data_IF_472240518455
#
_entry.id   IF_472240518455
#
_cell.length_a   1.000
_cell.length_b   1.000
_cell.length_c   1.000
_cell.angle_alpha   90.00
_cell.angle_beta   90.00
_cell.angle_gamma   90.00
#
_symmetry.space_group_name_H-M   'P 1'
#
loop_
_entity.id
_entity.type
_entity.pdbx_description
1 polymer ?
#
# COMPACT_ATOMS: atom_id res chain seq x y z
N UNK A 1 11.35 27.76 4.05
CA UNK A 1 10.32 28.66 4.76
C UNK A 1 9.01 28.23 3.71
N UNK A 2 8.62 27.83 4.48
CA UNK A 2 6.95 27.00 3.90
C UNK A 2 5.89 28.05 3.72
N UNK A 3 5.49 28.10 2.75
CA UNK A 3 4.17 28.79 2.09
C UNK A 3 2.96 28.30 3.04
N UNK A 4 3.07 28.95 4.12
CA UNK A 4 1.83 28.70 4.87
C UNK A 4 0.36 30.14 4.18
N UNK A 5 1.19 31.45 3.78
CA UNK A 5 0.69 32.10 3.47
C UNK A 5 -0.88 32.39 2.22
N UNK A 6 -1.34 31.26 1.89
CA UNK A 6 -2.12 31.09 0.98
C UNK A 6 -3.36 30.21 1.66
N UNK A 7 -3.51 29.78 2.92
CA UNK A 7 -4.73 29.21 3.11
C UNK A 7 -5.22 30.34 4.00
N UNK A 8 -4.24 31.36 4.98
CA UNK A 8 -4.87 32.29 5.42
C UNK A 8 -5.81 33.28 4.67
N UNK A 9 -5.35 33.82 3.41
CA UNK A 9 -6.00 34.37 3.14
C UNK A 9 -7.15 33.75 2.16
N UNK A 10 -7.07 32.58 2.42
CA UNK A 10 -8.78 32.11 1.57
C UNK A 10 -10.12 32.14 2.26
N UNK A 11 -9.90 32.08 3.71
CA UNK A 11 -10.38 31.85 4.94
C UNK A 11 -11.25 33.10 5.02
N UNK A 12 -10.64 34.47 4.46
CA UNK A 12 -11.07 35.80 4.33
C UNK A 12 -12.76 36.20 3.82
N UNK A 13 -12.67 35.10 2.63
CA UNK A 13 -14.15 34.76 2.06
C UNK A 13 -14.91 33.62 2.69
N UNK A 14 -15.16 33.46 3.33
CA UNK A 14 -15.90 32.30 3.74
C UNK A 14 -16.59 33.33 4.95
N UNK A 15 -18.43 32.90 5.09
CA UNK A 15 -19.08 33.32 6.27
C UNK A 15 -18.82 33.35 7.74
N UNK A 16 -18.68 34.16 8.85
CA UNK A 16 -18.61 33.76 10.13
C UNK A 16 -19.26 32.51 10.48
N UNK A 17 -18.65 31.76 11.04
CA UNK A 17 -19.32 30.63 11.37
C UNK A 17 -18.99 29.54 10.54
N UNK A 18 -18.82 30.06 9.12
CA UNK A 18 -18.35 28.37 8.73
C UNK A 18 -16.95 27.40 8.71
N UNK A 19 -16.33 27.88 9.63
CA UNK A 19 -14.94 27.41 10.47
C UNK A 19 -16.16 25.86 10.96
N UNK A 20 -16.93 26.36 12.43
CA UNK A 20 -17.22 26.17 12.92
C UNK A 20 -18.24 24.94 12.55
N UNK A 21 -18.99 25.29 11.51
CA UNK A 21 -20.41 24.26 11.12
C UNK A 21 -19.14 23.17 10.21
N UNK A 22 -17.95 23.75 9.76
CA UNK A 22 -17.06 22.52 9.12
C UNK A 22 -16.32 21.38 10.27
N UNK A 23 -15.82 22.22 11.03
CA UNK A 23 -15.29 21.25 11.93
C UNK A 23 -16.63 20.46 12.84
N UNK A 24 -17.80 20.95 13.17
CA UNK A 24 -19.02 19.84 13.94
C UNK A 24 -19.11 18.75 13.06
N UNK A 25 -19.31 19.64 11.10
CA UNK A 25 -19.87 18.17 10.54
C UNK A 25 -18.98 17.06 10.74
N UNK A 26 -17.59 17.99 10.50
CA UNK A 26 -16.13 16.68 10.39
C UNK A 26 -16.06 16.00 11.36
N UNK A 27 -16.19 16.42 12.63
CA UNK A 27 -16.48 15.72 14.28
C UNK A 27 -17.55 14.58 14.01
N UNK A 28 -18.94 14.76 13.37
CA UNK A 28 -20.02 14.14 13.52
C UNK A 28 -19.47 12.67 12.56
N UNK A 29 -18.75 13.30 11.22
CA UNK A 29 -18.69 12.16 10.85
C UNK A 29 -17.74 11.65 11.23
N UNK A 30 -16.70 11.68 11.76
CA UNK A 30 -15.44 11.08 12.28
C UNK A 30 -16.16 10.35 13.32
N UNK A 31 -16.89 10.62 14.34
CA UNK A 31 -17.84 9.62 15.49
C UNK A 31 -18.57 8.39 14.42
N UNK A 32 -19.21 9.40 13.64
CA UNK A 32 -20.29 7.96 13.18
C UNK A 32 -19.13 6.90 12.35
N UNK A 33 -18.48 7.43 11.91
CA UNK A 33 -17.49 5.95 11.63
C UNK A 33 -16.93 5.39 12.47
N UNK A 34 -16.25 5.96 13.17
CA UNK A 34 -15.61 5.49 14.99
C UNK A 34 -16.90 4.36 15.42
N UNK A 35 -17.80 4.82 15.37
CA UNK A 35 -19.27 3.85 15.86
C UNK A 35 -19.49 2.96 15.30
N UNK A 36 -19.68 2.98 13.75
CA UNK A 36 -19.80 1.84 12.68
C UNK A 36 -18.70 0.70 12.78
N UNK A 37 -17.22 1.10 12.79
CA UNK A 37 -16.08 0.51 13.32
C UNK A 37 -16.47 -0.31 14.35
N UNK A 38 -16.88 0.36 15.98
CA UNK A 38 -17.12 -0.24 16.94
C UNK A 38 -17.61 -1.51 17.09
N UNK A 39 -18.97 -1.48 16.69
CA UNK A 39 -20.24 -2.15 16.18
C UNK A 39 -19.19 -3.25 15.17
N UNK A 40 -18.75 -3.05 14.07
CA UNK A 40 -18.33 -4.77 13.54
C UNK A 40 -17.71 -5.04 14.19
N UNK A 41 -16.35 -3.82 14.75
CA UNK A 41 -15.04 -5.12 15.15
C UNK A 41 -15.57 -6.12 16.87
N UNK A 42 -16.79 -5.07 17.43
CA UNK A 42 -17.36 -6.19 18.88
C UNK A 42 -17.99 -7.40 18.01
N UNK A 43 -18.64 -7.22 17.10
CA UNK A 43 -19.38 -8.36 16.43
C UNK A 43 -18.16 -9.70 15.69
N UNK A 44 -17.25 -8.83 15.40
CA UNK A 44 -16.15 -10.00 14.93
C UNK A 44 -15.32 -10.52 16.22
N UNK A 45 -15.75 -9.96 17.66
CA UNK A 45 -14.12 -10.21 18.74
C UNK A 45 -13.28 -10.25 18.85
N UNK A 46 -13.08 -9.03 17.83
CA UNK A 46 -11.50 -8.48 17.97
C UNK A 46 -11.16 -7.58 18.67
N UNK A 47 -10.09 -7.74 19.88
CA UNK A 47 -9.59 -6.85 20.45
C UNK A 47 -9.12 -5.55 19.51
N UNK A 48 -9.47 -4.09 20.09
CA UNK A 48 -9.03 -3.06 18.99
C UNK A 48 -9.30 -1.82 20.21
N UNK A 49 -8.39 -0.77 19.50
CA UNK A 49 -8.65 0.43 19.87
C UNK A 49 -8.83 1.30 18.82
N UNK A 50 -10.10 2.57 18.97
CA UNK A 50 -10.32 2.93 18.33
C UNK A 50 -9.58 4.91 18.52
N UNK A 51 -8.94 5.22 17.76
CA UNK A 51 -8.15 6.84 18.36
C UNK A 51 -8.66 7.70 16.75
N UNK A 52 -9.09 8.85 17.44
CA UNK A 52 -9.92 9.74 16.92
C UNK A 52 -9.10 11.22 17.19
N UNK A 53 -8.31 11.65 15.40
CA UNK A 53 -7.88 12.74 15.59
C UNK A 53 -8.14 13.70 14.99
N UNK A 54 -8.30 15.13 15.59
CA UNK A 54 -8.33 16.44 14.21
C UNK A 54 -7.65 17.60 14.38
N UNK A 55 -6.43 16.92 13.35
CA UNK A 55 -5.08 18.12 13.20
C UNK A 55 -5.36 19.31 12.14
N UNK A 56 -5.81 20.28 12.39
CA UNK A 56 -5.40 21.12 10.78
C UNK A 56 -4.22 21.40 10.35
N UNK A 57 -3.25 21.82 10.74
CA UNK A 57 -1.77 21.90 10.51
C UNK A 57 -1.33 20.64 10.18
N UNK A 58 -1.64 19.09 10.39
CA UNK A 58 -1.19 18.15 10.14
C UNK A 58 -1.76 17.49 9.13
N UNK A 59 -0.89 17.15 7.74
CA UNK A 59 -1.58 15.96 7.01
C UNK A 59 -2.41 14.38 7.67
N UNK A 60 -2.94 13.97 7.14
CA UNK A 60 -3.64 12.98 7.44
C UNK A 60 -2.41 11.63 7.25
N UNK A 61 -1.56 11.22 7.01
CA UNK A 61 -0.58 11.05 7.10
C UNK A 61 0.29 11.07 8.24
N UNK A 62 1.01 12.68 8.37
CA UNK A 62 1.66 12.79 9.42
C UNK A 62 1.02 12.33 10.76
N UNK A 63 -0.16 12.84 11.14
CA UNK A 63 -1.10 11.82 12.35
C UNK A 63 -0.80 10.82 12.09
N UNK A 64 -1.02 9.68 11.39
CA UNK A 64 -0.85 8.17 11.15
C UNK A 64 0.53 7.71 11.36
N UNK A 65 1.76 8.73 11.40
CA UNK A 65 3.30 7.78 11.62
C UNK A 65 3.52 7.67 12.64
N UNK A 66 3.15 8.30 13.76
CA UNK A 66 3.23 7.89 14.90
C UNK A 66 2.54 6.62 15.70
N UNK A 67 1.47 6.31 15.56
CA UNK A 67 0.66 5.03 15.73
C UNK A 67 1.26 3.84 14.95
N UNK A 68 1.36 4.03 13.67
CA UNK A 68 1.67 3.25 12.31
C UNK A 68 3.38 2.96 12.67
N UNK A 69 4.21 3.72 13.49
CA UNK A 69 5.51 2.96 13.81
C UNK A 69 5.51 1.89 14.98
N UNK A 70 4.37 2.13 15.83
CA UNK A 70 4.03 0.65 16.66
C UNK A 70 3.24 -0.58 16.04
N UNK A 71 2.90 -0.84 14.87
CA UNK A 71 2.47 -1.49 14.36
C UNK A 71 3.48 -2.43 13.86
N UNK A 72 2.75 -3.53 13.78
CA UNK A 72 3.53 -4.93 12.26
C UNK A 72 3.33 -4.07 11.33
N UNK A 73 1.29 -4.12 10.93
CA UNK A 73 1.26 -4.03 9.68
C UNK A 73 0.19 -2.49 9.76
N UNK A 74 0.29 -1.88 8.66
CA UNK A 74 -0.40 -1.01 8.43
C UNK A 74 -1.31 -1.32 7.06
N UNK A 75 -3.27 -1.50 7.33
CA UNK A 75 -3.94 -1.83 6.68
C UNK A 75 -4.82 -0.55 6.23
N UNK A 76 -4.62 -0.09 4.83
CA UNK A 76 -5.41 1.07 3.60
C UNK A 76 -6.86 0.72 3.31
N UNK A 77 -7.72 0.55 3.43
CA UNK A 77 -8.96 0.60 2.52
C UNK A 77 -8.50 1.53 1.31
N UNK A 78 -9.30 0.96 0.29
CA UNK A 78 -9.28 2.22 -0.90
C UNK A 78 -10.70 2.16 -1.58
N UNK A 79 -11.02 3.20 -1.49
CA UNK A 79 -12.17 3.70 -1.74
C UNK A 79 -12.82 4.51 -3.22
N UNK A 80 -13.78 4.20 -3.68
CA UNK A 80 -14.04 4.68 -5.38
C UNK A 80 -14.35 6.38 -5.18
N UNK A 81 -13.48 7.25 -6.39
CA UNK A 81 -14.52 8.53 -6.40
C UNK A 81 -12.99 9.36 -6.09
N UNK A 82 -13.12 10.87 -6.29
CA UNK A 82 -12.47 11.59 -6.31
C UNK A 82 -11.28 11.98 -5.41
N UNK A 83 -11.15 11.28 -4.20
CA UNK A 83 -9.97 11.71 -3.34
C UNK A 83 -9.21 10.47 -3.49
N UNK A 84 -8.89 9.99 -4.97
CA UNK A 84 -7.62 9.67 -5.28
C UNK A 84 -6.04 9.88 -5.02
N UNK A 85 -5.94 11.48 -5.47
CA UNK A 85 -4.77 11.96 -5.27
C UNK A 85 -4.03 11.96 -3.49
N UNK A 86 -5.46 12.30 -2.09
CA UNK A 86 -5.29 12.46 -1.40
C UNK A 86 -5.21 10.94 -0.54
N UNK A 87 -5.79 10.25 -0.76
CA UNK A 87 -4.99 9.07 -0.57
C UNK A 87 -3.92 8.11 -1.27
N UNK A 88 -3.19 8.45 -2.06
CA UNK A 88 -1.98 8.44 -2.82
C UNK A 88 -0.97 9.04 -1.73
N UNK A 89 -1.14 10.67 -1.66
CA UNK A 89 -0.19 10.81 -0.62
C UNK A 89 -0.44 10.52 0.77
N UNK A 90 -1.74 10.07 1.14
CA UNK A 90 -1.53 9.29 2.56
C UNK A 90 -0.97 8.37 2.42
N UNK A 91 -0.97 7.19 1.33
CA UNK A 91 0.09 5.99 1.37
C UNK A 91 1.43 6.78 1.51
N UNK A 92 1.91 7.24 0.47
CA UNK A 92 3.21 7.68 0.63
C UNK A 92 3.79 8.36 1.64
N UNK A 93 3.17 9.15 2.76
CA UNK A 93 3.18 9.23 3.70
C UNK A 93 3.88 8.36 5.29
N UNK A 94 2.73 7.80 4.61
CA UNK A 94 2.87 6.25 5.64
C UNK A 94 3.83 5.49 5.48
N UNK A 95 3.80 5.31 4.58
CA UNK A 95 4.94 4.06 3.75
C UNK A 95 6.28 4.48 3.99
N UNK A 96 6.74 5.65 3.37
CA UNK A 96 8.36 6.01 4.03
C UNK A 96 8.27 6.96 5.13
N UNK A 97 6.86 6.86 5.94
CA UNK A 97 7.44 7.54 7.21
C UNK A 97 7.65 6.39 8.77
N UNK A 98 6.98 5.70 8.15
CA UNK A 98 6.76 4.65 9.25
C UNK A 98 7.86 3.44 9.46
N UNK A 99 7.87 3.36 8.14
CA UNK A 99 9.49 2.00 8.27
C UNK A 99 8.30 0.67 8.08
N UNK A 100 7.17 0.47 8.30
CA UNK A 100 6.27 -0.51 8.26
C UNK A 100 5.77 -0.89 7.30
N UNK A 101 5.31 -2.35 6.74
CA UNK A 101 4.38 -2.67 5.46
C UNK A 101 2.98 -2.28 5.56
N UNK A 102 2.67 -2.03 4.34
CA UNK A 102 0.95 -1.69 4.33
C UNK A 102 0.44 -2.12 2.84
N UNK A 103 -0.80 -2.60 3.76
CA UNK A 103 -1.69 -3.65 2.95
C UNK A 103 -2.50 -2.65 2.52
N UNK A 104 -3.05 -2.53 1.10
CA UNK A 104 -3.66 -1.75 0.57
C UNK A 104 -4.68 -2.86 0.09
N UNK A 105 -5.79 -2.73 0.43
CA UNK A 105 -7.17 -3.68 -0.03
C UNK A 105 -8.29 -2.64 -0.52
N UNK A 106 -7.95 -3.16 -2.33
CA UNK A 106 -9.26 -2.41 -2.94
C UNK A 106 -10.54 -3.13 -2.32
N UNK A 107 -11.55 -2.09 -2.82
CA UNK A 107 -12.85 -2.21 -2.64
C UNK A 107 -13.67 -3.67 -2.50
N UNK A 108 -13.11 -4.19 -3.73
CA UNK A 108 -13.80 -5.51 -4.79
C UNK A 108 -13.21 -6.19 -4.34
N UNK A 109 -12.14 -6.58 -3.19
CA UNK A 109 -11.29 -7.40 -2.91
C UNK A 109 -12.02 -8.48 -2.55
N UNK A 110 -11.93 -10.24 -2.67
CA UNK A 110 -12.41 -11.06 -2.38
C UNK A 110 -12.20 -11.12 -0.54
N UNK A 111 -12.94 -11.69 0.17
CA UNK A 111 -12.11 -12.40 1.65
C UNK A 111 -10.97 -12.41 1.68
N UNK A 112 -9.94 -12.34 2.30
CA UNK A 112 -8.48 -13.28 2.13
C UNK A 112 -8.54 -14.96 2.33
N UNK A 113 -8.22 -15.21 1.61
CA UNK A 113 -8.42 -16.81 1.83
C UNK A 113 -6.75 -17.19 2.18
N UNK A 114 -7.29 -18.20 3.63
CA UNK A 114 -6.29 -18.12 4.56
C UNK A 114 -5.20 -19.28 4.07
N UNK A 115 -5.16 -19.86 2.55
CA UNK A 115 -4.21 -21.03 1.94
C UNK A 115 -4.26 -20.46 0.62
N UNK A 116 -4.43 -19.04 0.00
CA UNK A 116 -4.86 -18.65 -1.17
C UNK A 116 -2.87 -19.40 -2.25
N UNK A 117 -2.96 -18.07 -3.17
CA UNK A 117 -2.07 -17.51 -4.12
C UNK A 117 -1.36 -16.23 -3.60
N UNK A 118 -0.22 -16.51 -3.76
CA UNK A 118 0.47 -15.01 -4.06
C UNK A 118 1.24 -14.61 -5.17
N UNK A 119 1.44 -13.84 -5.60
CA UNK A 119 2.61 -12.99 -6.30
C UNK A 119 3.81 -12.29 -5.58
N UNK A 120 4.73 -12.41 -6.03
CA UNK A 120 6.08 -11.29 -5.28
C UNK A 120 6.52 -10.56 -6.80
N UNK A 121 6.09 -9.62 -6.88
CA UNK A 121 6.56 -8.59 -7.92
C UNK A 121 8.20 -8.45 -7.61
N UNK A 122 9.08 -8.81 -7.97
CA UNK A 122 10.23 -9.00 -7.57
C UNK A 122 11.61 -7.85 -8.29
N UNK A 123 11.90 -7.26 -8.46
CA UNK A 123 13.28 -6.48 -8.22
C UNK A 123 14.26 -6.33 -7.64
N UNK A 124 15.76 -6.46 -7.91
CA UNK A 124 16.98 -6.57 -7.10
C UNK A 124 17.27 -5.33 -6.79
N UNK A 125 16.42 -4.87 -5.57
CA UNK A 125 16.30 -3.37 -5.01
C UNK A 125 16.12 -4.06 -3.20
N UNK A 126 16.42 -2.83 -2.45
CA UNK A 126 16.35 -3.13 -0.90
C UNK A 126 14.85 -3.38 -0.70
N UNK A 127 13.69 -2.22 -1.21
CA UNK A 127 12.48 -2.05 -1.29
C UNK A 127 11.95 -3.55 -1.62
N UNK A 128 12.28 -4.02 -2.76
CA UNK A 128 11.44 -5.28 -2.60
C UNK A 128 12.18 -6.79 -1.82
N UNK A 129 13.19 -6.80 -1.64
CA UNK A 129 14.20 -7.24 -0.01
C UNK A 129 13.37 -7.54 1.03
N UNK A 130 13.10 -6.16 1.47
CA UNK A 130 12.16 -5.50 2.32
C UNK A 130 10.54 -6.04 2.25
N UNK A 131 10.03 -6.16 1.23
CA UNK A 131 8.19 -6.37 0.74
C UNK A 131 8.61 -8.00 1.09
N UNK A 132 9.17 -8.52 0.61
CA UNK A 132 9.67 -10.35 0.11
C UNK A 132 9.53 -10.18 1.86
N UNK A 133 10.90 -10.13 2.83
CA UNK A 133 10.90 -10.28 3.88
C UNK A 133 9.76 -9.85 4.87
N UNK A 134 8.77 -8.47 5.05
CA UNK A 134 7.87 -8.38 5.64
C UNK A 134 6.63 -9.38 5.51
N UNK A 135 6.79 -10.09 4.22
CA UNK A 135 5.70 -10.69 3.74
C UNK A 135 5.83 -12.01 4.20
N UNK A 136 7.04 -12.76 4.78
CA UNK A 136 7.22 -14.16 4.48
C UNK A 136 5.93 -14.77 5.66
N UNK A 137 5.37 -14.51 7.28
CA UNK A 137 4.08 -14.67 7.72
C UNK A 137 2.90 -15.27 7.19
N UNK A 138 2.30 -14.72 5.67
CA UNK A 138 1.56 -14.32 4.97
C UNK A 138 2.29 -15.50 4.45
N UNK A 139 3.12 -15.31 3.54
CA UNK A 139 3.50 -16.67 2.45
C UNK A 139 4.14 -17.43 2.25
N UNK A 140 4.50 -18.40 3.87
CA UNK A 140 4.48 -19.57 4.32
C UNK A 140 2.96 -19.97 4.99
N UNK A 141 1.83 -19.33 4.79
CA UNK A 141 0.74 -19.91 4.60
C UNK A 141 -0.15 -19.97 3.13
N UNK A 142 0.42 -19.84 2.22
CA UNK A 142 0.02 -19.63 0.84
C UNK A 142 0.08 -21.05 0.34
N UNK A 143 -0.59 -21.53 -0.69
CA UNK A 143 -0.39 -22.71 -1.24
C UNK A 143 0.37 -22.73 -2.45
N UNK A 144 0.17 -21.30 -2.88
CA UNK A 144 1.67 -21.46 -4.05
C UNK A 144 2.00 -20.02 -3.99
N UNK A 145 3.00 -20.03 -4.26
CA UNK A 145 3.98 -18.30 -4.78
C UNK A 145 4.55 -18.40 -6.06
N UNK A 146 4.29 -17.31 -6.73
CA UNK A 146 5.02 -17.04 -7.82
C UNK A 146 5.91 -15.83 -7.70
N UNK A 147 7.31 -16.06 -7.77
CA UNK A 147 8.45 -14.91 -7.82
C UNK A 147 8.51 -14.43 -9.53
N UNK A 148 7.58 -13.32 -9.63
CA UNK A 148 6.89 -12.62 -10.43
C UNK A 148 7.98 -11.69 -10.67
N UNK A 149 9.43 -11.89 -12.29
CA UNK A 149 9.87 -10.58 -12.61
C UNK A 149 9.67 -9.87 -13.69
N UNK A 150 9.49 -9.02 -14.53
CA UNK A 150 9.43 -8.33 -15.39
C UNK A 150 10.74 -7.16 -15.95
N UNK A 151 11.14 -7.49 -16.53
CA UNK A 151 11.80 -6.71 -17.00
C UNK A 151 11.53 -6.10 -18.58
N UNK A 152 11.82 -4.75 -18.49
CA UNK A 152 11.80 -3.90 -19.59
C UNK A 152 12.75 -4.58 -21.02
N UNK A 153 12.11 -3.98 -21.89
CA UNK A 153 12.58 -4.73 -23.07
C UNK A 153 13.87 -4.36 -23.92
N UNK A 154 14.66 -3.11 -22.62
CA UNK A 154 15.30 -3.06 -22.77
C UNK A 154 16.65 -3.22 -21.66
N UNK A 155 16.50 -3.75 -21.13
CA UNK A 155 17.15 -4.38 -19.90
C UNK A 155 17.56 -5.86 -20.21
N UNK A 156 16.93 -6.63 -20.84
CA UNK A 156 16.97 -7.87 -20.69
C UNK A 156 18.42 -8.38 -21.40
N UNK A 157 19.43 -7.75 -20.32
CA UNK A 157 20.86 -9.28 -19.98
C UNK A 157 21.28 -9.57 -18.45
N UNK A 158 20.99 -10.75 -18.59
CA UNK A 158 21.85 -11.09 -17.62
C UNK A 158 21.83 -11.48 -16.16
N UNK A 159 20.75 -11.44 -15.46
CA UNK A 159 20.44 -11.72 -13.91
C UNK A 159 20.30 -13.11 -13.80
N UNK A 160 20.06 -14.02 -14.64
CA UNK A 160 19.84 -15.75 -13.81
C UNK A 160 19.78 -16.44 -12.54
N UNK A 161 21.76 -15.61 -11.97
CA UNK A 161 22.40 -15.85 -11.31
C UNK A 161 21.55 -15.78 -9.88
N UNK A 162 21.68 -14.50 -9.71
CA UNK A 162 20.86 -14.05 -8.68
C UNK A 162 19.60 -14.53 -8.06
N UNK A 163 18.63 -14.66 -9.31
CA UNK A 163 17.34 -15.05 -9.14
C UNK A 163 16.88 -16.07 -8.75
N UNK A 164 17.70 -16.86 -8.64
CA UNK A 164 17.89 -18.35 -8.17
C UNK A 164 18.31 -18.83 -6.58
N UNK A 165 19.00 -17.62 -6.08
CA UNK A 165 19.34 -17.45 -4.78
C UNK A 165 18.03 -16.98 -3.96
N UNK A 166 17.04 -16.08 -5.12
CA UNK A 166 15.77 -15.78 -3.78
C UNK A 166 14.69 -16.68 -4.07
N UNK A 167 14.55 -17.73 -4.80
CA UNK A 167 14.04 -19.16 -5.07
C UNK A 167 14.50 -19.80 -4.06
N UNK A 168 15.64 -20.12 -3.34
CA UNK A 168 16.88 -20.62 -2.32
C UNK A 168 16.54 -20.21 -1.20
N UNK A 169 15.98 -18.56 -0.99
CA UNK A 169 15.98 -17.99 0.32
C UNK A 169 14.60 -18.50 0.60
N UNK A 170 13.54 -18.47 -0.33
CA UNK A 170 11.97 -18.72 -0.11
C UNK A 170 12.03 -20.36 0.58
N UNK A 171 12.56 -21.31 0.15
CA UNK A 171 12.73 -22.51 0.07
C UNK A 171 13.33 -22.72 1.58
N UNK A 172 14.23 -21.80 1.70
CA UNK A 172 14.68 -22.09 3.23
C UNK A 172 14.04 -21.77 4.56
N UNK A 173 12.92 -20.81 3.78
CA UNK A 173 11.71 -20.65 4.49
C UNK A 173 10.56 -21.12 4.69
N UNK A 174 10.73 -22.02 4.32
CA UNK A 174 9.33 -23.12 3.91
C UNK A 174 8.57 -22.59 2.78
N UNK A 175 8.42 -22.05 2.03
CA UNK A 175 7.87 -21.39 0.80
C UNK A 175 8.58 -21.93 -0.18
N UNK A 176 7.24 -23.05 -0.82
CA UNK A 176 7.55 -23.27 -2.51
C UNK A 176 7.14 -21.99 -3.27
N UNK A 177 7.87 -21.15 -4.41
CA UNK A 177 8.06 -20.53 -4.89
C UNK A 177 8.24 -21.24 -6.22
N UNK A 178 7.51 -20.54 -7.45
CA UNK A 178 7.95 -20.57 -8.84
C UNK A 178 8.37 -19.48 -9.69
N UNK A 179 9.37 -19.55 -9.90
CA UNK A 179 9.85 -18.68 -10.95
C UNK A 179 9.27 -18.03 -12.41
N UNK A 180 8.90 -16.61 -12.19
CA UNK A 180 7.62 -16.26 -13.47
C UNK A 180 8.97 -15.27 -14.56
N UNK A 181 8.90 -14.96 -15.64
CA UNK A 181 9.53 -13.96 -16.36
C UNK A 181 8.30 -13.57 -16.96
N UNK A 182 8.35 -12.07 -16.91
CA UNK A 182 7.26 -11.28 -18.09
C UNK A 182 7.87 -10.32 -18.56
N UNK A 183 7.79 -9.93 -19.75
CA UNK A 183 8.56 -8.45 -20.68
C UNK A 183 7.17 -7.45 -20.54
N UNK A 184 7.72 -6.48 -20.46
CA UNK A 184 6.81 -5.30 -20.54
C UNK A 184 7.53 -4.24 -21.27
N UNK A 185 6.76 -3.44 -22.16
CA UNK A 185 7.24 -1.65 -22.34
C UNK A 185 7.57 -1.04 -21.64
N UNK A 186 8.31 -0.42 -21.96
CA UNK A 186 8.92 1.08 -20.85
C UNK A 186 7.62 1.73 -20.08
N UNK A 187 7.29 2.07 -19.02
CA UNK A 187 6.52 2.31 -17.94
C UNK A 187 5.27 1.23 -17.81
N UNK A 188 5.11 0.50 -18.43
CA UNK A 188 3.87 -0.91 -18.34
C UNK A 188 4.37 -1.75 -17.10
N UNK A 189 5.67 -2.00 -16.23
CA UNK A 189 5.77 -2.37 -15.56
C UNK A 189 4.56 -3.44 -14.51
N UNK A 190 4.11 -2.12 -13.98
CA UNK A 190 2.95 -2.39 -12.91
C UNK A 190 1.45 -3.15 -13.47
N UNK A 191 1.18 -2.75 -14.68
CA UNK A 191 0.01 -3.59 -15.28
C UNK A 191 0.34 -4.76 -15.79
N UNK A 192 1.76 -5.41 -16.30
CA UNK A 192 2.11 -6.49 -16.22
C UNK A 192 1.75 -7.19 -15.06
N UNK A 193 2.01 -6.70 -14.18
CA UNK A 193 2.43 -7.06 -12.47
C UNK A 193 1.03 -7.40 -12.12
N UNK A 194 -0.12 -6.71 -12.27
CA UNK A 194 -1.36 -6.66 -12.15
C UNK A 194 -2.20 -7.58 -12.93
N UNK A 195 -2.14 -7.63 -14.12
CA UNK A 195 -2.26 -8.84 -15.21
C UNK A 195 -1.82 -10.24 -14.72
N UNK A 196 -0.95 -10.60 -14.42
CA UNK A 196 -0.13 -11.75 -13.73
C UNK A 196 -0.96 -12.15 -12.28
N UNK A 197 -1.33 -11.28 -11.71
CA UNK A 197 -1.44 -11.25 -10.41
C UNK A 197 -3.53 -11.43 -10.85
N UNK A 198 -4.35 -11.24 -11.59
CA UNK A 198 -5.26 -11.57 -12.28
C UNK A 198 -5.29 -12.88 -12.47
N UNK A 199 -4.62 -12.78 -13.99
CA UNK A 199 -4.44 -14.45 -14.34
C UNK A 199 -4.12 -15.44 -13.44
N UNK A 200 -4.05 -15.33 -12.49
CA UNK A 200 -3.22 -16.44 -11.69
C UNK A 200 -4.10 -16.45 -10.47
N UNK A 201 -5.28 -15.49 -10.26
CA UNK A 201 -6.23 -15.57 -9.47
C UNK A 201 -5.56 -15.16 -7.96
N UNK A 202 -4.46 -14.70 -7.70
CA UNK A 202 -3.89 -14.30 -6.11
C UNK A 202 -4.70 -13.63 -5.56
N UNK A 203 -4.07 -14.14 -4.09
CA UNK A 203 -4.99 -13.64 -2.91
C UNK A 203 -4.34 -12.63 -2.51
N UNK A 204 -3.15 -12.43 -2.77
CA UNK A 204 -2.18 -11.33 -2.28
C UNK A 204 -1.02 -10.83 -3.35
N UNK A 205 -0.64 -9.73 -3.69
CA UNK A 205 0.64 -9.14 -3.96
C UNK A 205 1.36 -8.83 -3.28
N UNK A 206 2.31 -8.71 -3.67
CA UNK A 206 3.61 -7.98 -2.89
C UNK A 206 4.48 -7.62 -3.53
N UNK A 207 5.04 -6.36 -2.88
CA UNK A 207 5.48 -5.52 -4.25
C UNK A 207 6.91 -4.59 -2.78
N UNK A 208 7.52 -4.12 -3.48
CA UNK A 208 8.11 -2.91 -3.05
C UNK A 208 7.93 -1.63 -3.92
N UNK A 209 8.17 -0.70 -2.64
CA UNK A 209 7.07 0.26 -2.82
C UNK A 209 8.45 1.53 -3.32
N UNK A 210 8.28 2.37 -4.38
CA UNK A 210 9.59 3.36 -4.46
C UNK A 210 11.00 3.29 -4.82
N UNK A 211 11.23 1.97 -6.00
CA UNK A 211 12.25 1.74 -5.94
C UNK A 211 13.14 2.52 -7.13
N UNK A 212 12.76 3.85 -7.47
CA UNK A 212 13.50 4.71 -7.94
C UNK A 212 13.84 5.86 -7.36
N UNK A 213 15.21 6.44 -6.83
CA UNK A 213 15.29 7.24 -6.20
C UNK A 213 14.65 9.05 -7.15
N UNK A 214 13.43 9.34 -6.32
CA UNK A 214 12.65 10.20 -7.11
C UNK A 214 12.54 11.32 -5.33
N UNK A 215 13.76 11.45 -4.89
CA UNK A 215 14.06 12.08 -3.41
C UNK A 215 12.96 13.34 -3.66
N UNK A 216 12.59 13.93 -4.67
CA UNK A 216 12.39 15.25 -4.70
C UNK A 216 10.57 15.40 -5.12
N UNK A 217 9.86 13.97 -5.13
CA UNK A 217 8.29 14.85 -5.72
C UNK A 217 8.00 13.48 -4.95
N UNK A 218 6.90 13.79 -4.07
CA UNK A 218 6.22 12.82 -3.21
C UNK A 218 5.33 12.26 -4.01
N UNK A 219 5.83 11.71 -5.44
CA UNK A 219 4.95 10.92 -6.09
C UNK A 219 5.70 9.25 -6.47
N UNK A 220 4.25 8.77 -6.09
CA UNK A 220 4.47 7.17 -6.24
C UNK A 220 5.28 6.82 -7.69
N UNK A 221 6.06 6.05 -7.48
CA UNK A 221 6.46 4.90 -8.61
C UNK A 221 5.39 4.73 -9.48
N UNK A 222 5.43 5.05 -11.07
CA UNK A 222 4.00 4.50 -11.95
C UNK A 222 4.26 2.96 -11.79
N UNK A 223 4.88 2.00 -11.21
CA UNK A 223 4.30 0.46 -11.00
C UNK A 223 3.39 0.59 -9.79
N UNK A 224 4.29 1.41 -8.82
CA UNK A 224 3.70 1.46 -7.18
C UNK A 224 2.06 1.79 -7.16
N UNK A 225 1.99 2.78 -8.38
CA UNK A 225 1.01 3.65 -8.30
C UNK A 225 0.09 3.06 -9.36
N UNK A 226 -0.03 2.25 -10.40
CA UNK A 226 -0.96 1.44 -11.11
C UNK A 226 -1.38 0.63 -10.24
N UNK A 227 -0.01 -0.65 -9.00
CA UNK A 227 -0.58 -1.28 -8.49
C UNK A 227 -2.16 -1.30 -7.21
N UNK A 228 -1.76 0.47 -6.77
CA UNK A 228 -2.91 0.38 -5.78
C UNK A 228 -3.62 0.90 -6.26
N UNK A 229 -3.70 1.35 -7.40
CA UNK A 229 -5.10 2.11 -7.97
C UNK A 229 -6.12 1.18 -9.03
N UNK A 230 -5.08 0.21 -9.85
CA UNK A 230 -5.45 -0.48 -10.65
C UNK A 230 -5.81 -1.96 -10.65
N UNK A 231 -5.19 -2.44 -9.41
CA UNK A 231 -5.10 -4.08 -9.18
C UNK A 231 -6.64 -4.49 -8.24
N UNK A 232 -7.77 -5.69 -8.75
CA UNK A 232 -8.55 -5.67 -7.81
C UNK A 232 -8.14 -6.69 -6.37
N UNK A 233 -6.69 -6.84 -6.82
CA UNK A 233 -5.84 -7.76 -5.29
C UNK A 233 -5.53 -6.89 -4.13
N UNK A 234 -5.39 -7.53 -2.61
CA UNK A 234 -4.49 -6.86 -2.01
C UNK A 234 -3.15 -6.98 -2.05
N UNK A 235 -2.57 -5.82 -2.19
CA UNK A 235 -1.69 -5.55 -2.03
C UNK A 235 -0.81 -5.46 -0.92
N UNK A 236 0.59 -5.71 -0.55
CA UNK A 236 1.39 -5.49 0.43
C UNK A 236 2.52 -4.42 0.32
N UNK A 237 2.90 -3.77 0.70
CA UNK A 237 3.53 -2.74 0.14
C UNK A 237 5.06 -2.77 1.28
N UNK A 238 6.21 -2.71 1.42
CA UNK A 238 7.66 -2.14 2.14
C UNK A 238 8.63 -1.46 0.93
N UNK A 239 9.30 -0.41 2.14
CA UNK A 239 10.15 0.53 1.66
C UNK A 239 11.28 0.50 2.41
#
# INVERSE_FOLDING_TARGET
MSQIAPVAQAWKHYPPGSYQNMRECATATVQAMADAARRWMVCEQVHFEISQSQEFWCTPGEICIGPARRSDLIVLGTVDGDEREARQRLLSEILLGSGRPVLVIPPSAPPAASTGKAVIAWKSSRESARALHDALPWLRRMRSVDLLMVDEEREASNRSCLDALVIGHLENNGIQARLVRRLASAGQVGAVVAAHAVEVHADLLVAGGYSRSRLLEQVLGGATRYLTECTPVPTLLSH
#
